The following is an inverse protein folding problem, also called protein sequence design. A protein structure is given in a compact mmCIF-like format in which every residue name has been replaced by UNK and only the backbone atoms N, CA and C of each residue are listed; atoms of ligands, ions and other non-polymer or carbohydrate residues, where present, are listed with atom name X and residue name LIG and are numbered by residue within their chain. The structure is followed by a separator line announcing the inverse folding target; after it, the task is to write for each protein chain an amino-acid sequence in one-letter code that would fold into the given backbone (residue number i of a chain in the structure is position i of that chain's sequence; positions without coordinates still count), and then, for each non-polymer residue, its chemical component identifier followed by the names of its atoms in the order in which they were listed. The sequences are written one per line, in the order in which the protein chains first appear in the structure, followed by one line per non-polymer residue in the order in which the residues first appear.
data_IF_313011407486
#
_entry.id   IF_313011407486
#
_cell.length_a   1.000
_cell.length_b   1.000
_cell.length_c   1.000
_cell.angle_alpha   90.00
_cell.angle_beta   90.00
_cell.angle_gamma   90.00
#
_symmetry.space_group_name_H-M   'P 1'
#
loop_
_entity.id
_entity.type
_entity.pdbx_description
1 polymer ?
#
# COMPACT_ATOMS: atom_id res chain seq x y z
N UNK A 1 17.73 -16.73 4.67
CA UNK A 1 18.48 -15.05 4.26
C UNK A 1 16.88 -14.55 4.31
N UNK A 2 16.59 -13.43 5.04
CA UNK A 2 15.48 -13.26 4.69
C UNK A 2 15.20 -11.71 3.42
N UNK A 3 14.18 -12.04 2.54
CA UNK A 3 14.35 -10.71 1.65
C UNK A 3 13.44 -9.39 1.76
N UNK A 4 14.23 -8.52 1.95
CA UNK A 4 12.71 -7.51 1.72
C UNK A 4 11.79 -7.55 1.01
N UNK A 5 10.78 -7.37 1.73
CA UNK A 5 9.34 -7.74 0.53
C UNK A 5 8.47 -6.86 0.98
N UNK A 6 8.47 -5.61 1.55
CA UNK A 6 8.02 -4.51 2.15
C UNK A 6 8.50 -2.89 1.70
N UNK A 7 7.43 -2.82 0.95
CA UNK A 7 7.78 -1.29 0.28
C UNK A 7 6.96 0.21 0.86
N UNK A 8 7.51 1.16 1.65
CA UNK A 8 6.70 2.00 1.47
C UNK A 8 6.46 3.12 0.71
N UNK A 9 5.62 3.92 0.43
CA UNK A 9 5.65 5.40 -0.08
C UNK A 9 5.26 6.29 0.50
N UNK A 10 5.89 7.10 0.58
CA UNK A 10 5.25 8.59 1.86
C UNK A 10 4.30 9.73 0.54
N UNK A 11 3.08 9.46 0.39
CA UNK A 11 1.99 10.50 0.05
C UNK A 11 1.48 11.40 0.86
N UNK A 12 0.90 12.31 -0.10
CA UNK A 12 -0.19 13.59 0.74
C UNK A 12 -1.61 13.11 1.51
N UNK A 13 -1.65 12.30 0.64
CA UNK A 13 -3.16 11.56 0.90
C UNK A 13 -3.16 10.66 0.73
N UNK A 14 -3.29 9.47 1.73
CA UNK A 14 -3.03 8.25 1.60
C UNK A 14 -4.19 7.51 0.84
N UNK A 15 -5.69 7.81 1.33
CA UNK A 15 -6.70 7.57 0.75
C UNK A 15 -7.13 7.49 -0.81
N UNK A 16 -6.91 8.91 -0.91
CA UNK A 16 -7.08 8.94 -2.37
C UNK A 16 -5.94 7.93 -3.52
N UNK A 17 -4.46 8.27 -2.73
CA UNK A 17 -3.42 7.30 -3.11
C UNK A 17 -3.86 6.33 -3.35
N UNK A 18 -5.09 5.17 -2.48
CA UNK A 18 -5.24 4.19 -2.21
C UNK A 18 -5.65 3.97 -3.30
N UNK A 19 -6.85 4.68 -3.47
CA UNK A 19 -7.96 4.30 -4.32
C UNK A 19 -7.28 4.28 -5.99
N UNK A 20 -5.93 5.36 -6.19
CA UNK A 20 -5.27 4.95 -7.19
C UNK A 20 -4.55 4.04 -7.66
N UNK A 21 -4.57 3.15 -6.32
CA UNK A 21 -3.22 2.04 -6.37
C UNK A 21 -4.23 0.52 -6.44
N UNK A 22 -5.22 0.51 -6.05
CA UNK A 22 -6.48 0.07 -5.55
C UNK A 22 -6.84 -0.73 -7.41
N UNK A 23 -7.06 0.74 -8.11
CA UNK A 23 -7.31 0.26 -9.82
C UNK A 23 -6.28 -0.01 -10.55
N UNK A 24 -4.91 0.38 -10.12
CA UNK A 24 -3.75 0.25 -10.60
C UNK A 24 -3.35 -1.55 -10.67
N UNK A 25 -3.48 -2.28 -9.25
CA UNK A 25 -3.02 -3.11 -8.93
C UNK A 25 -4.18 -4.11 -9.27
N UNK A 26 -5.33 -3.85 -9.55
CA UNK A 26 -6.49 -4.31 -10.01
C UNK A 26 -6.75 -5.39 -8.05
N UNK A 27 -6.35 -4.74 -6.95
CA UNK A 27 -6.80 -5.49 -5.44
C UNK A 27 -7.14 -4.14 -4.42
N UNK A 28 -8.15 -4.60 -4.03
CA UNK A 28 -8.54 -3.96 -2.55
C UNK A 28 -7.27 -4.03 -1.52
N UNK A 29 -6.95 -2.88 -1.15
CA UNK A 29 -6.20 -2.60 0.14
C UNK A 29 -6.62 -3.46 1.32
N UNK A 30 -5.53 -4.53 2.37
CA UNK A 30 -6.44 -4.94 3.48
C UNK A 30 -6.01 -4.30 4.84
N UNK A 31 -6.28 -2.96 4.53
CA UNK A 31 -5.60 -1.88 5.36
C UNK A 31 -6.39 -0.15 4.82
N UNK A 32 -7.02 0.23 5.26
CA UNK A 32 -7.28 1.49 4.53
C UNK A 32 -7.61 2.36 5.91
N UNK A 33 -7.22 3.40 6.07
CA UNK A 33 -6.98 4.87 6.94
C UNK A 33 -6.41 6.38 6.18
N UNK A 34 -6.95 7.19 7.24
CA UNK A 34 -6.55 8.30 6.55
C UNK A 34 -4.86 8.91 6.90
N UNK A 35 -4.28 7.79 7.67
CA UNK A 35 -2.50 7.93 7.50
C UNK A 35 -1.75 6.89 7.03
N UNK A 36 -2.41 5.91 6.94
CA UNK A 36 -1.93 4.64 6.45
C UNK A 36 -3.09 3.58 4.99
N UNK A 37 -2.32 3.28 4.19
CA UNK A 37 -2.70 2.23 3.61
C UNK A 37 -1.85 1.05 2.65
N UNK A 38 -2.31 -0.13 3.34
CA UNK A 38 -1.29 -1.49 2.95
C UNK A 38 -2.03 -2.31 2.06
N UNK A 39 -1.14 -2.55 1.07
CA UNK A 39 -1.72 -4.05 0.11
C UNK A 39 -0.94 -5.04 0.38
N UNK A 40 -1.11 -6.05 -0.04
CA UNK A 40 -1.16 -7.67 0.13
C UNK A 40 -1.11 -8.11 -1.20
N UNK A 41 0.29 -7.88 -2.15
CA UNK A 41 0.33 -8.44 -3.07
C UNK A 41 0.88 -10.12 -3.20
N UNK A 42 0.79 -10.53 -4.21
CA UNK A 42 1.97 -11.80 -4.81
C UNK A 42 2.69 -12.46 -4.03
N UNK A 43 2.63 -13.76 -3.07
CA UNK A 43 3.86 -14.05 -2.72
C UNK A 43 3.97 -13.33 -0.99
N UNK A 44 2.55 -12.73 -0.54
CA UNK A 44 3.09 -12.08 0.88
C UNK A 44 4.16 -10.51 0.07
N UNK A 45 3.94 -10.17 -0.47
CA UNK A 45 4.86 -8.68 -0.74
C UNK A 45 3.88 -7.69 -0.30
N UNK A 46 4.35 -6.65 0.63
CA UNK A 46 3.56 -5.53 1.38
C UNK A 46 4.08 -4.03 0.43
N UNK A 47 3.05 -3.91 -0.22
CA UNK A 47 2.92 -2.06 -0.15
C UNK A 47 2.00 -1.36 0.45
N UNK A 48 2.70 -0.20 0.84
CA UNK A 48 2.24 0.70 2.08
C UNK A 48 2.35 2.09 1.51
N UNK A 49 1.37 2.35 1.63
CA UNK A 49 1.02 4.23 1.81
C UNK A 49 1.00 5.05 2.80
N UNK A 50 2.28 5.84 2.89
CA UNK A 50 2.38 6.43 4.39
C UNK A 50 2.06 7.96 4.19
N UNK A 51 1.00 8.46 5.21
CA UNK A 51 1.14 10.06 5.33
C UNK A 51 2.51 10.41 5.48
N UNK A 52 3.06 11.74 4.47
CA UNK A 52 4.07 11.98 4.65
C UNK A 52 4.55 13.45 6.19
#
# INVERSE_FOLDING_TARGET
MAIPNFVILYVDQPLESGAFYSALLGREPVESSPTFVLFVLDAGFKFGLWSR
#
